data_IF_440721223525
#
_entry.id   IF_440721223525
#
_cell.length_a   1.000
_cell.length_b   1.000
_cell.length_c   1.000
_cell.angle_alpha   90.00
_cell.angle_beta   90.00
_cell.angle_gamma   90.00
#
_symmetry.space_group_name_H-M   'P 1'
#
loop_
_entity.id
_entity.type
_entity.pdbx_description
1 polymer ?
#
# COMPACT_ATOMS: atom_id res chain seq x y z
N UNK A 1 10.86 -23.98 21.12
CA UNK A 1 10.34 -22.79 21.51
C UNK A 1 9.64 -22.32 20.66
N UNK A 2 8.02 -21.26 21.04
CA UNK A 2 7.50 -20.83 20.03
C UNK A 2 8.30 -19.20 20.70
N UNK A 3 8.25 -18.31 19.47
CA UNK A 3 8.36 -17.46 19.80
C UNK A 3 7.91 -16.03 20.38
N UNK A 4 7.87 -15.54 21.25
CA UNK A 4 7.37 -14.52 22.22
C UNK A 4 6.91 -13.46 21.42
N UNK A 5 7.45 -12.90 20.28
CA UNK A 5 7.19 -12.01 19.65
C UNK A 5 7.12 -12.51 18.02
N UNK A 6 6.41 -12.49 16.71
CA UNK A 6 6.13 -12.43 15.46
C UNK A 6 6.09 -11.30 14.99
N UNK A 7 6.64 -11.26 13.27
CA UNK A 7 6.25 -10.12 12.16
C UNK A 7 5.77 -10.98 11.20
N UNK A 8 4.76 -9.97 10.92
CA UNK A 8 4.45 -10.37 9.44
C UNK A 8 4.04 -8.89 8.54
N UNK A 9 4.61 -8.95 7.34
CA UNK A 9 3.97 -7.73 6.37
C UNK A 9 3.60 -7.72 4.84
N UNK A 10 2.80 -7.23 4.59
CA UNK A 10 1.76 -6.85 3.24
C UNK A 10 2.55 -5.49 2.32
N UNK A 11 1.74 -5.29 1.27
CA UNK A 11 1.72 -4.47 0.19
C UNK A 11 0.60 -3.85 -0.22
N UNK A 12 0.18 -2.90 -0.41
CA UNK A 12 -1.36 -3.44 -1.23
C UNK A 12 -0.72 -2.86 -2.18
N UNK A 13 -1.60 -2.74 -3.35
CA UNK A 13 -1.71 -2.32 -4.63
C UNK A 13 -2.09 -0.59 -4.85
N UNK A 14 -1.13 0.24 -5.67
CA UNK A 14 -2.15 1.38 -5.98
C UNK A 14 -3.75 1.81 -6.32
N UNK A 15 -4.54 1.87 -5.93
CA UNK A 15 -5.40 2.76 -6.60
C UNK A 15 -5.52 2.76 -7.60
N UNK A 16 -6.51 2.28 -8.67
CA UNK A 16 -6.37 2.24 -10.02
C UNK A 16 -7.86 2.15 -10.11
N UNK A 17 -8.22 3.46 -11.88
CA UNK A 17 -9.46 3.48 -12.59
C UNK A 17 -9.07 2.35 -14.05
N UNK A 18 -10.04 2.18 -14.70
CA UNK A 18 -10.15 1.29 -15.80
C UNK A 18 -10.89 2.56 -16.76
N UNK A 19 -9.89 3.24 -17.69
CA UNK A 19 -10.64 4.22 -18.66
C UNK A 19 -10.72 3.22 -19.90
N UNK A 20 -12.11 3.41 -20.63
CA UNK A 20 -11.91 2.89 -22.11
C UNK A 20 -11.37 4.24 -23.30
N UNK A 21 -10.48 3.07 -23.92
CA UNK A 21 -9.49 4.03 -24.80
C UNK A 21 -9.86 3.53 -25.94
N UNK A 22 -9.81 4.39 -26.94
CA UNK A 22 -9.82 3.67 -28.30
C UNK A 22 -10.88 4.48 -29.54
N UNK A 23 -10.80 4.68 -30.61
CA UNK A 23 -11.90 5.43 -31.18
C UNK A 23 -13.55 4.37 -31.52
N UNK A 24 -13.21 3.00 -30.53
CA UNK A 24 -14.34 2.28 -30.55
C UNK A 24 -14.16 2.04 -29.32
N UNK A 25 -14.00 2.81 -28.48
CA UNK A 25 -13.96 1.95 -27.22
C UNK A 25 -13.93 0.34 -26.66
N UNK A 26 -13.17 0.02 -27.53
CA UNK A 26 -12.95 -1.50 -27.33
C UNK A 26 -11.41 -1.97 -26.63
N UNK A 27 -10.61 -0.99 -26.10
CA UNK A 27 -9.29 -1.27 -25.58
C UNK A 27 -9.72 -0.75 -23.62
N UNK A 28 -9.39 -1.53 -22.85
CA UNK A 28 -9.20 -0.88 -21.49
C UNK A 28 -7.89 -0.65 -20.91
N UNK A 29 -7.67 0.48 -20.29
CA UNK A 29 -6.66 0.89 -19.59
C UNK A 29 -6.46 1.14 -18.14
N UNK A 30 -5.87 0.02 -17.38
CA UNK A 30 -5.46 1.00 -16.08
C UNK A 30 -4.85 1.89 -15.85
N UNK A 31 -5.57 2.91 -15.52
CA UNK A 31 -4.68 4.25 -14.91
C UNK A 31 -4.45 3.92 -13.06
N UNK A 32 -2.90 3.94 -12.83
CA UNK A 32 -2.85 3.64 -11.44
C UNK A 32 -2.85 5.23 -10.96
N UNK A 33 -3.67 5.58 -9.54
CA UNK A 33 -3.02 6.73 -8.87
C UNK A 33 -1.59 6.78 -8.01
N UNK A 34 -0.82 7.59 -8.58
CA UNK A 34 0.62 7.82 -7.84
C UNK A 34 0.28 8.32 -6.49
N UNK A 35 -0.91 8.59 -6.27
CA UNK A 35 -0.83 9.43 -4.78
C UNK A 35 -2.06 8.35 -3.97
N UNK A 36 -2.48 7.77 -4.69
CA UNK A 36 -3.41 6.94 -3.15
C UNK A 36 -2.80 5.33 -3.72
N UNK A 37 -3.49 4.30 -2.41
CA UNK A 37 -3.33 3.31 -1.98
C UNK A 37 -5.00 2.30 -2.56
N UNK A 38 -5.16 1.33 -2.85
CA UNK A 38 -6.40 0.62 -2.86
C UNK A 38 -6.19 0.02 -1.14
N UNK A 39 -7.43 1.36 -0.65
CA UNK A 39 -8.00 1.26 0.76
C UNK A 39 -8.30 0.01 1.10
N UNK A 40 -9.29 -0.97 -0.41
CA UNK A 40 -10.13 -2.36 0.04
C UNK A 40 -9.14 -3.44 0.32
N UNK A 41 -8.04 -3.39 -0.55
CA UNK A 41 -7.29 -4.04 -0.43
C UNK A 41 -6.31 -3.98 0.61
N UNK A 42 -5.65 -3.01 1.14
CA UNK A 42 -5.08 -2.75 2.33
C UNK A 42 -5.71 -3.01 3.90
N UNK A 43 -6.99 -3.04 3.55
CA UNK A 43 -7.66 -3.76 4.78
C UNK A 43 -8.22 -4.91 4.43
N UNK A 44 -8.66 -5.29 3.61
CA UNK A 44 -7.93 -6.55 3.56
C UNK A 44 -7.33 -7.62 3.99
N UNK A 45 -5.83 -7.13 3.39
CA UNK A 45 -4.25 -7.97 4.07
C UNK A 45 -4.20 -7.56 5.84
N UNK A 46 -4.46 -6.12 6.00
CA UNK A 46 -4.74 -5.93 7.35
C UNK A 46 -5.68 -7.05 7.96
N UNK A 47 -6.61 -7.39 8.12
CA UNK A 47 -7.59 -8.50 8.44
C UNK A 47 -6.82 -9.93 8.32
N UNK A 48 -6.43 -10.30 7.10
CA UNK A 48 -5.97 -11.05 7.15
C UNK A 48 -4.42 -11.64 7.99
N UNK A 49 -3.90 -10.69 8.55
CA UNK A 49 -2.84 -10.81 9.51
C UNK A 49 -3.25 -10.70 10.34
N UNK A 50 -4.36 -9.97 11.01
CA UNK A 50 -4.77 -10.06 12.05
C UNK A 50 -5.33 -11.39 12.91
N UNK A 51 -6.32 -12.09 12.16
CA UNK A 51 -6.64 -13.37 11.66
C UNK A 51 -5.56 -14.40 11.98
N UNK A 52 -4.35 -14.13 11.04
CA UNK A 52 -3.57 -15.40 11.19
C UNK A 52 -2.59 -15.40 12.28
N UNK A 53 -2.92 -13.84 13.36
CA UNK A 53 -2.01 -14.13 14.15
C UNK A 53 -3.10 -14.62 15.66
N UNK A 54 -4.36 -14.36 15.81
CA UNK A 54 -5.35 -14.92 16.35
C UNK A 54 -5.31 -16.34 16.88
N UNK A 55 -4.90 -16.75 15.03
CA UNK A 55 -5.36 -18.68 15.34
C UNK A 55 -4.12 -18.86 15.68
N UNK A 56 -2.83 -18.33 15.62
CA UNK A 56 -1.71 -18.37 16.28
C UNK A 56 -1.34 -18.14 17.89
N UNK A 57 -2.29 -17.52 18.30
CA UNK A 57 -2.47 -17.26 19.74
C UNK A 57 -1.31 -16.14 20.24
N UNK A 58 -1.11 -15.28 19.59
CA UNK A 58 -0.86 -13.69 19.31
C UNK A 58 -1.75 -12.62 18.88
N UNK A 59 -1.57 -11.79 20.17
CA UNK A 59 -2.12 -10.39 20.19
C UNK A 59 -1.37 -9.35 19.48
N UNK A 60 -2.22 -8.92 18.21
CA UNK A 60 -1.34 -7.64 17.66
C UNK A 60 -1.22 -6.70 18.75
N UNK A 61 0.18 -6.04 19.18
CA UNK A 61 0.63 -5.20 19.74
C UNK A 61 1.35 -3.80 18.82
N UNK A 62 1.51 -4.18 17.87
CA UNK A 62 2.06 -2.80 16.87
C UNK A 62 1.60 -3.20 15.34
N UNK A 63 1.82 -1.55 14.72
CA UNK A 63 1.36 -1.87 13.32
C UNK A 63 2.06 -0.54 12.80
N UNK A 64 2.81 -1.03 11.95
CA UNK A 64 4.85 0.06 11.75
C UNK A 64 3.81 0.79 9.79
N UNK A 65 3.23 1.53 9.99
CA UNK A 65 3.09 1.69 8.13
C UNK A 65 4.26 1.90 7.65
N UNK A 66 4.33 1.19 6.10
CA UNK A 66 5.16 1.41 5.37
C UNK A 66 5.33 2.29 4.34
N UNK A 67 6.03 3.69 4.54
CA UNK A 67 5.93 4.36 3.62
C UNK A 67 7.16 4.09 2.40
N UNK A 68 6.56 4.51 1.31
CA UNK A 68 7.69 3.99 -0.01
C UNK A 68 7.77 5.76 -1.00
N UNK A 69 9.22 6.15 -0.76
CA UNK A 69 8.95 7.51 -1.02
C UNK A 69 9.46 7.14 -2.18
N UNK A 70 8.75 8.55 -3.50
CA UNK A 70 8.76 8.83 -4.79
C UNK A 70 9.32 10.04 -5.10
N UNK A 71 9.84 10.36 -6.25
CA UNK A 71 10.12 11.83 -6.85
C UNK A 71 9.44 12.10 -8.16
N UNK A 72 8.65 13.20 -8.49
CA UNK A 72 8.56 13.38 -10.23
C UNK A 72 8.98 14.79 -9.93
N UNK A 73 9.25 14.94 -11.17
CA UNK A 73 9.52 15.99 -12.21
C UNK A 73 8.68 17.21 -12.03
N UNK A 74 8.81 18.42 -11.86
CA UNK A 74 7.84 19.51 -11.64
C UNK A 74 8.41 19.92 -12.56
N UNK A 75 7.08 20.23 -14.19
CA UNK A 75 7.27 20.98 -14.79
C UNK A 75 6.26 22.03 -14.96
N UNK A 76 6.47 23.18 -15.39
CA UNK A 76 5.66 24.30 -15.92
C UNK A 76 4.69 24.02 -17.01
N UNK A 77 3.80 24.64 -17.45
CA UNK A 77 2.81 24.22 -18.55
C UNK A 77 3.43 24.12 -20.05
N UNK A 78 4.58 25.03 -19.52
CA UNK A 78 5.25 25.41 -21.22
C UNK A 78 6.44 23.91 -20.73
N UNK A 79 6.73 23.43 -19.95
CA UNK A 79 7.68 22.27 -19.99
C UNK A 79 8.92 22.74 -19.22
N UNK A 80 9.45 24.10 -18.70
CA UNK A 80 10.47 24.11 -17.57
C UNK A 80 10.11 23.49 -16.82
N UNK A 81 11.51 23.26 -16.44
CA UNK A 81 11.53 22.23 -15.45
C UNK A 81 11.58 23.23 -14.08
N UNK A 82 11.68 22.95 -13.16
CA UNK A 82 11.00 24.60 -11.71
C UNK A 82 11.48 23.01 -10.48
N UNK A 83 12.08 21.91 -10.53
CA UNK A 83 12.32 21.24 -9.52
C UNK A 83 11.74 19.78 -9.51
N UNK A 84 12.26 19.18 -8.13
CA UNK A 84 11.53 18.05 -8.49
C UNK A 84 10.48 17.78 -6.58
N UNK A 85 9.28 17.28 -7.04
CA UNK A 85 8.69 16.65 -5.68
C UNK A 85 8.90 15.69 -4.83
N UNK A 86 8.97 15.71 -3.82
CA UNK A 86 9.21 14.37 -3.13
C UNK A 86 7.79 13.95 -2.57
N UNK A 87 7.33 12.78 -2.33
CA UNK A 87 6.38 12.21 -1.77
C UNK A 87 6.68 10.93 -1.14
N UNK A 88 5.63 10.76 0.02
CA UNK A 88 5.83 9.08 0.20
C UNK A 88 4.38 8.58 0.43
N UNK A 89 3.98 7.47 -0.31
CA UNK A 89 2.92 7.07 -0.55
C UNK A 89 2.95 6.11 0.88
N UNK A 90 2.23 5.80 1.93
CA UNK A 90 1.89 4.54 2.84
C UNK A 90 1.03 3.34 1.94
N UNK A 91 2.42 2.62 1.09
CA UNK A 91 1.84 1.40 0.55
C UNK A 91 1.70 -0.07 1.34
N UNK A 92 1.52 -0.18 2.53
CA UNK A 92 1.76 -1.49 3.03
C UNK A 92 1.68 -1.30 4.96
N UNK A 93 2.05 -2.23 5.85
CA UNK A 93 2.30 -2.14 6.92
C UNK A 93 3.14 -3.58 7.49
N UNK A 94 3.75 -3.21 8.66
CA UNK A 94 4.51 -4.63 9.00
C UNK A 94 3.77 -4.60 10.36
N UNK A 95 3.17 -5.80 10.75
CA UNK A 95 2.25 -5.85 12.10
C UNK A 95 3.28 -6.99 12.72
N UNK A 96 3.19 -6.38 14.20
CA UNK A 96 3.61 -7.03 15.21
C UNK A 96 2.51 -7.83 16.31
N UNK A 97 3.27 -9.18 16.02
CA UNK A 97 1.96 -10.23 17.18
C UNK A 97 2.98 -10.13 18.13
N UNK A 98 2.28 -10.23 19.86
CA UNK A 98 2.94 -10.79 21.14
C UNK A 98 2.15 -11.97 21.42
N UNK A 99 2.84 -13.05 21.64
CA UNK A 99 2.06 -14.03 22.35
C UNK A 99 1.36 -14.11 23.79
N UNK A 100 0.11 -14.89 23.78
CA UNK A 100 -0.93 -14.15 24.60
C UNK A 100 -0.21 -14.42 26.57
N UNK A 101 0.76 -15.45 26.30
CA UNK A 101 0.50 -16.07 28.08
C UNK A 101 2.18 -15.04 28.18
#
# INVERSE_FOLDING_TARGET
>A
MSKKFITTWFYASKHSETQDVGIFRTKFRKIYDDRSVDFDEFSQRLEEAYNNFDERGYDVVNVVPVAMGSSENCNQSNGTYVGDVGFSLTRGAVIVGKRRD
#
